data_IF_612569520933
#
_entry.id   IF_612569520933
#
_cell.length_a   1.000
_cell.length_b   1.000
_cell.length_c   1.000
_cell.angle_alpha   90.00
_cell.angle_beta   90.00
_cell.angle_gamma   90.00
#
_symmetry.space_group_name_H-M   'P 1'
#
loop_
_entity.id
_entity.type
_entity.pdbx_description
1 polymer ?
#
# COMPACT_ATOMS: atom_id res chain seq x y z
N UNK A 1 -7.47 4.36 -23.60
CA UNK A 1 -7.37 3.43 -22.21
C UNK A 1 -7.52 4.55 -21.51
N UNK A 2 -8.18 3.80 -20.53
CA UNK A 2 -8.62 4.77 -19.26
C UNK A 2 -7.53 4.45 -18.16
N UNK A 3 -6.90 5.33 -17.42
CA UNK A 3 -6.57 5.41 -16.48
C UNK A 3 -6.96 4.76 -14.92
N UNK A 4 -6.39 4.56 -13.81
CA UNK A 4 -6.62 4.53 -12.92
C UNK A 4 -6.94 5.53 -12.34
N UNK A 5 -8.29 5.62 -12.07
CA UNK A 5 -9.01 7.29 -11.11
C UNK A 5 -9.07 6.83 -9.40
N UNK A 6 -8.53 7.63 -8.45
CA UNK A 6 -8.18 7.40 -7.18
C UNK A 6 -9.76 7.98 -7.16
N UNK A 7 -10.48 9.35 -7.15
CA UNK A 7 -10.94 9.82 -6.82
C UNK A 7 -12.51 9.06 -6.98
N UNK A 8 -12.60 8.29 -7.97
CA UNK A 8 -13.59 7.23 -8.19
C UNK A 8 -13.51 6.10 -7.00
N UNK A 9 -12.86 5.63 -6.27
CA UNK A 9 -12.45 4.98 -5.20
C UNK A 9 -13.18 5.18 -3.90
N UNK A 10 -14.53 5.40 -4.10
CA UNK A 10 -15.29 5.64 -2.67
C UNK A 10 -15.97 4.49 -1.58
N UNK A 11 -15.95 3.50 -1.97
CA UNK A 11 -16.23 2.79 -1.11
C UNK A 11 -14.82 1.88 -0.26
N UNK A 12 -15.08 1.29 0.55
CA UNK A 12 -13.97 0.41 2.23
C UNK A 12 -14.85 -0.68 2.13
N UNK A 13 -13.59 -1.43 2.22
CA UNK A 13 -13.64 -2.94 2.52
C UNK A 13 -12.45 -2.63 3.35
N UNK A 14 -12.42 -4.32 3.95
CA UNK A 14 -11.23 -4.62 5.18
C UNK A 14 -10.88 -5.98 3.60
N UNK A 15 -9.28 -5.98 3.45
CA UNK A 15 -8.74 -7.15 2.92
C UNK A 15 -7.61 -7.59 3.47
N UNK A 16 -7.35 -8.62 3.33
CA UNK A 16 -6.02 -9.30 3.77
C UNK A 16 -5.02 -9.68 2.88
N UNK A 17 -3.72 -9.24 3.29
CA UNK A 17 -2.26 -9.48 2.95
C UNK A 17 -2.19 -10.91 2.44
N UNK A 18 -2.12 -11.22 1.35
CA UNK A 18 -2.36 -12.81 0.91
C UNK A 18 -0.88 -12.85 0.79
N UNK A 19 -0.09 -11.68 0.18
CA UNK A 19 1.91 -11.92 -0.75
C UNK A 19 2.25 -11.10 -0.20
N UNK A 20 3.80 -11.30 0.10
CA UNK A 20 4.51 -9.98 -0.08
C UNK A 20 5.84 -10.25 -1.04
N UNK A 21 6.44 -9.53 -1.49
CA UNK A 21 7.74 -9.99 -2.38
C UNK A 21 8.63 -9.29 -2.35
N UNK A 22 9.98 -9.30 -1.98
CA UNK A 22 10.90 -8.28 -2.53
C UNK A 22 11.35 -8.86 -3.53
N UNK A 23 11.85 -7.77 -4.55
CA UNK A 23 12.31 -7.50 -5.79
C UNK A 23 13.49 -7.31 -5.61
N UNK A 24 14.28 -6.94 -5.25
CA UNK A 24 16.01 -6.73 -4.72
C UNK A 24 16.09 -5.27 -4.67
N UNK A 25 14.88 -4.56 -4.65
CA UNK A 25 15.11 -3.27 -4.03
C UNK A 25 13.81 -2.26 -3.09
N UNK A 26 12.73 -3.21 -3.46
CA UNK A 26 11.27 -2.94 -3.44
C UNK A 26 10.57 -3.84 -2.71
N UNK A 27 9.76 -3.65 -1.61
CA UNK A 27 8.54 -4.45 -1.34
C UNK A 27 7.62 -4.46 -2.04
N UNK A 28 6.85 -5.25 -2.50
CA UNK A 28 5.27 -5.23 -3.12
C UNK A 28 4.69 -6.04 -2.27
N UNK A 29 3.23 -5.91 -1.54
CA UNK A 29 2.29 -6.59 -1.15
C UNK A 29 0.67 -6.32 -2.19
N UNK A 30 0.30 -7.75 -1.67
CA UNK A 30 -1.20 -7.91 -2.56
C UNK A 30 -1.61 -8.47 -1.58
N UNK A 31 -2.94 -8.19 -1.50
CA UNK A 31 -4.28 -7.56 -0.84
C UNK A 31 -4.90 -8.31 -1.23
N UNK A 32 -5.74 -9.38 -0.90
CA UNK A 32 -7.70 -9.98 -1.40
C UNK A 32 -8.34 -8.91 -0.65
N UNK A 33 -9.53 -8.91 -1.27
CA UNK A 33 -10.79 -7.96 -0.54
C UNK A 33 -11.72 -8.90 -1.23
N UNK A 34 -13.08 -9.12 -0.90
CA UNK A 34 -14.15 -9.82 -1.13
C UNK A 34 -14.71 -8.27 -1.28
N UNK A 35 -15.95 -8.64 -2.08
CA UNK A 35 -17.10 -7.44 -2.49
C UNK A 35 -18.31 -7.94 -3.33
N UNK A 36 -19.52 -7.85 -2.82
CA UNK A 36 -20.61 -8.82 -4.06
C UNK A 36 -20.62 -10.13 -4.58
N UNK A 37 -19.79 -10.89 -3.09
CA UNK A 37 -19.59 -12.36 -3.82
C UNK A 37 -18.26 -12.77 -4.77
N UNK A 38 -17.80 -11.60 -5.00
CA UNK A 38 -16.13 -11.93 -5.39
C UNK A 38 -15.29 -11.20 -5.03
N UNK A 39 -13.56 -12.11 -5.11
CA UNK A 39 -12.82 -11.94 -4.52
C UNK A 39 -12.00 -11.19 -5.13
N UNK A 40 -11.20 -10.15 -4.93
CA UNK A 40 -10.55 -9.18 -5.73
C UNK A 40 -9.15 -9.24 -5.29
N UNK A 41 -8.01 -8.52 -6.31
CA UNK A 41 -6.87 -8.04 -5.38
C UNK A 41 -6.38 -6.72 -6.05
N UNK A 42 -5.90 -6.05 -4.63
CA UNK A 42 -4.80 -5.18 -5.09
C UNK A 42 -3.42 -5.49 -4.76
N UNK A 43 -2.58 -5.16 -5.60
CA UNK A 43 -0.83 -4.73 -5.53
C UNK A 43 -0.26 -3.60 -5.73
N UNK A 44 0.35 -3.49 -4.40
CA UNK A 44 0.78 -2.10 -4.63
C UNK A 44 2.67 -2.21 -3.80
N UNK A 45 3.36 -1.07 -4.32
CA UNK A 45 4.59 -1.05 -3.77
C UNK A 45 4.38 -0.54 -2.47
N UNK A 46 5.11 -1.25 -1.69
CA UNK A 46 5.40 -0.63 -0.08
C UNK A 46 5.48 0.64 -0.20
N UNK A 47 4.95 1.52 1.02
CA UNK A 47 5.78 2.90 1.14
C UNK A 47 5.85 2.99 2.50
N UNK A 48 6.85 4.30 2.96
CA UNK A 48 7.39 4.32 4.09
C UNK A 48 7.62 6.34 4.55
N UNK A 49 7.17 5.68 5.96
CA UNK A 49 7.20 7.44 6.51
C UNK A 49 8.31 7.46 6.98
N UNK A 50 9.20 8.85 7.14
CA UNK A 50 10.66 8.68 7.55
C UNK A 50 10.59 9.53 9.06
N UNK A 51 10.78 8.79 9.75
CA UNK A 51 10.50 9.37 11.32
C UNK A 51 11.60 10.17 11.03
N UNK A 52 12.79 9.87 11.25
CA UNK A 52 13.90 10.55 11.63
C UNK A 52 14.84 10.61 10.05
N UNK A 53 15.78 11.91 10.16
CA UNK A 53 16.79 11.90 9.34
C UNK A 53 17.92 12.30 9.86
N UNK A 54 19.19 11.25 9.38
CA UNK A 54 20.50 11.82 10.76
C UNK A 54 21.47 12.52 9.63
N UNK A 55 21.70 13.96 9.74
CA UNK A 55 22.91 14.58 9.24
C UNK A 55 23.79 14.95 10.09
N UNK A 56 25.24 15.44 9.15
CA UNK A 56 26.44 15.88 9.64
C UNK A 56 26.94 17.16 9.20
N UNK A 57 26.62 18.07 9.90
CA UNK A 57 26.67 19.23 9.28
C UNK A 57 25.31 19.75 8.15
N UNK A 58 25.39 20.33 7.21
CA UNK A 58 24.86 20.18 6.14
C UNK A 58 24.31 18.68 4.93
N UNK A 59 25.57 17.83 5.77
CA UNK A 59 25.43 16.53 4.72
C UNK A 59 24.12 15.33 5.20
N UNK A 60 23.40 14.79 4.64
CA UNK A 60 22.71 13.79 5.11
C UNK A 60 23.24 12.35 4.86
N UNK A 61 23.29 12.00 6.48
CA UNK A 61 23.72 10.49 6.50
C UNK A 61 23.24 9.45 6.47
N UNK A 62 21.83 9.57 6.84
CA UNK A 62 20.77 8.33 6.81
C UNK A 62 19.44 8.71 7.23
N UNK A 63 18.71 7.78 7.43
CA UNK A 63 17.20 7.86 7.76
C UNK A 63 16.83 6.91 8.45
N UNK A 64 15.87 6.92 9.29
CA UNK A 64 14.78 5.81 10.19
C UNK A 64 13.74 5.79 9.75
N UNK A 65 13.01 5.03 8.97
CA UNK A 65 11.73 5.44 8.24
C UNK A 65 11.06 3.65 8.61
N UNK A 66 9.76 3.98 8.89
CA UNK A 66 8.50 2.76 9.59
C UNK A 66 7.68 2.72 8.07
N UNK A 67 7.66 1.21 8.18
CA UNK A 67 6.10 1.03 6.78
C UNK A 67 5.22 1.99 7.11
N UNK A 68 4.71 2.69 5.60
CA UNK A 68 2.99 3.11 6.21
C UNK A 68 2.02 2.23 6.59
N UNK A 69 2.00 1.42 6.10
CA UNK A 69 1.17 0.17 6.37
C UNK A 69 1.47 -0.24 8.08
N UNK A 70 0.70 -0.61 9.50
CA UNK A 70 0.54 -0.81 10.41
C UNK A 70 1.18 -2.47 10.80
N UNK A 71 0.58 -3.21 9.72
CA UNK A 71 1.17 -4.59 9.57
C UNK A 71 1.45 -5.08 8.16
N UNK A 72 2.39 -5.46 8.13
CA UNK A 72 2.86 -6.05 6.57
C UNK A 72 2.77 -7.44 6.38
N UNK A 73 2.40 -8.28 8.05
CA UNK A 73 2.56 -9.50 7.90
C UNK A 73 1.57 -10.49 7.18
N UNK A 74 1.97 -11.72 6.39
CA UNK A 74 0.76 -12.15 5.78
C UNK A 74 -0.52 -13.00 7.00
N UNK A 75 -1.87 -12.48 6.22
CA UNK A 75 -3.09 -12.76 6.90
C UNK A 75 -3.45 -11.75 7.23
N UNK A 76 -2.97 -10.38 8.15
CA UNK A 76 -3.27 -8.88 8.66
C UNK A 76 -4.01 -8.19 7.40
N UNK A 77 -4.89 -7.82 8.26
CA UNK A 77 -6.04 -6.99 7.74
C UNK A 77 -5.54 -5.53 7.55
N UNK A 78 -6.12 -5.22 6.40
CA UNK A 78 -5.59 -3.83 5.67
C UNK A 78 -7.32 -3.23 5.67
N UNK A 79 -7.10 -1.70 5.41
CA UNK A 79 -8.31 -1.42 4.56
C UNK A 79 -7.95 -0.89 2.84
N UNK A 80 -8.86 -1.19 2.25
CA UNK A 80 -8.76 -1.47 0.63
C UNK A 80 -9.99 -0.02 0.14
N UNK A 81 -9.13 0.93 -0.63
CA UNK A 81 -10.99 1.86 -0.88
C UNK A 81 -10.60 1.39 -2.77
N UNK A 82 -11.88 1.26 -2.71
CA UNK A 82 -12.44 0.43 -4.38
C UNK A 82 -13.40 1.37 -5.21
N UNK A 83 -13.93 1.52 -6.13
CA UNK A 83 -14.77 2.26 -7.23
C UNK A 83 -15.50 0.80 -6.94
N UNK A 84 -17.04 1.43 -6.74
CA UNK A 84 -18.08 -0.03 -6.34
C UNK A 84 -18.31 -0.13 -8.16
N UNK A 85 -18.59 1.00 -9.03
CA UNK A 85 -18.89 0.61 -10.20
C UNK A 85 -17.59 -0.57 -10.97
N UNK A 86 -16.66 -0.40 -10.08
CA UNK A 86 -15.41 -1.36 -10.87
C UNK A 86 -14.45 -1.94 -9.82
N UNK A 87 -14.93 -2.67 -8.67
CA UNK A 87 -14.15 -2.91 -7.72
C UNK A 87 -12.60 -3.32 -8.22
N UNK A 88 -12.16 -3.57 -9.34
CA UNK A 88 -10.87 -3.37 -10.09
C UNK A 88 -9.86 -2.57 -9.64
N UNK A 89 -10.48 -1.63 -9.86
CA UNK A 89 -9.56 -0.35 -9.84
C UNK A 89 -10.10 -0.29 -7.75
N UNK A 90 -8.96 -0.54 -7.13
CA UNK A 90 -8.59 -0.33 -5.84
C UNK A 90 -7.07 0.02 -5.51
N UNK A 91 -6.98 0.51 -3.92
CA UNK A 91 -5.95 0.89 -3.52
C UNK A 91 -5.69 0.63 -2.07
N UNK A 92 -4.38 0.88 -1.25
CA UNK A 92 -4.83 0.53 -0.02
C UNK A 92 -4.41 2.49 0.47
N UNK A 93 -5.20 2.83 1.16
CA UNK A 93 -5.59 4.34 1.67
C UNK A 93 -4.37 4.32 2.94
N UNK A 94 -4.10 3.34 2.88
CA UNK A 94 -2.62 3.50 4.48
C UNK A 94 -1.52 3.35 3.93
N UNK A 95 -0.99 2.75 2.92
CA UNK A 95 0.05 3.07 2.14
C UNK A 95 -0.05 4.07 1.45
N UNK A 96 0.20 5.14 2.53
CA UNK A 96 0.17 6.42 1.93
C UNK A 96 1.65 7.41 2.26
N UNK A 97 2.79 6.63 2.65
CA UNK A 97 4.16 7.29 2.68
C UNK A 97 4.61 7.47 1.35
N UNK A 98 5.73 7.74 1.60
CA UNK A 98 7.27 7.81 0.61
C UNK A 98 7.40 6.53 -0.17
N UNK A 99 7.56 6.40 -1.90
CA UNK A 99 8.21 5.69 -2.26
C UNK A 99 9.64 5.51 -2.05
N UNK A 100 10.62 4.62 -0.76
CA UNK A 100 12.23 4.47 -0.99
C UNK A 100 12.29 3.30 -1.80
N UNK A 101 12.96 3.70 -2.73
CA UNK A 101 13.96 2.29 -3.36
C UNK A 101 15.17 3.25 -3.84
#
# INVERSE_FOLDING_TARGET
MFGFIKRKCTAETLGTIVKKRWNGNLWFITVEYFVEGQSYIVKEQLTYHVEKKYKVGKVPVGMHSTSALKSIDINASVRVKYNPNKPKQSYLPDNNGLHLG
#
